data_IF_367080371125
#
_entry.id   IF_367080371125
#
_cell.length_a   1.000
_cell.length_b   1.000
_cell.length_c   1.000
_cell.angle_alpha   90.00
_cell.angle_beta   90.00
_cell.angle_gamma   90.00
#
_symmetry.space_group_name_H-M   'P 1'
#
loop_
_entity.id
_entity.type
_entity.pdbx_description
1 polymer ?
#
# COMPACT_ATOMS: atom_id res chain seq x y z
N UNK A 1 -23.04 -71.75 -30.91
CA UNK A 1 -23.19 -69.91 -30.61
C UNK A 1 -22.84 -69.74 -29.77
N UNK A 2 -22.03 -68.84 -30.03
CA UNK A 2 -21.17 -67.75 -29.07
C UNK A 2 -21.90 -66.49 -29.67
N UNK A 3 -22.30 -65.81 -28.31
CA UNK A 3 -23.41 -64.67 -28.21
C UNK A 3 -21.96 -63.92 -27.79
N UNK A 4 -21.69 -62.39 -28.52
CA UNK A 4 -20.60 -61.54 -28.65
C UNK A 4 -21.62 -60.10 -27.92
N UNK A 5 -21.11 -60.06 -27.08
CA UNK A 5 -21.54 -58.89 -25.68
C UNK A 5 -20.73 -57.71 -26.93
N UNK A 6 -21.67 -56.33 -27.34
CA UNK A 6 -21.26 -55.20 -27.75
C UNK A 6 -21.18 -54.26 -26.55
N UNK A 7 -20.37 -53.30 -25.61
CA UNK A 7 -20.27 -52.94 -25.15
C UNK A 7 -20.44 -51.29 -25.51
N UNK A 8 -21.08 -50.69 -25.76
CA UNK A 8 -21.32 -49.88 -26.12
C UNK A 8 -20.96 -48.56 -24.79
N UNK A 9 -19.41 -48.27 -24.92
CA UNK A 9 -19.22 -46.52 -24.02
C UNK A 9 -19.69 -45.57 -24.39
N UNK A 10 -20.42 -44.52 -23.93
CA UNK A 10 -21.46 -43.63 -24.11
C UNK A 10 -19.58 -42.38 -24.23
N UNK A 11 -19.32 -41.84 -24.91
CA UNK A 11 -18.51 -40.73 -25.05
C UNK A 11 -19.77 -39.42 -24.44
N UNK A 12 -19.33 -39.16 -23.39
CA UNK A 12 -19.28 -38.09 -22.46
C UNK A 12 -18.58 -36.77 -22.97
N UNK A 13 -18.89 -36.11 -24.20
CA UNK A 13 -18.26 -34.96 -24.52
C UNK A 13 -18.74 -33.87 -23.72
N UNK A 14 -18.18 -34.15 -22.33
CA UNK A 14 -18.05 -32.52 -21.27
C UNK A 14 -17.89 -31.33 -22.11
N UNK A 15 -19.21 -30.86 -22.36
CA UNK A 15 -19.27 -29.21 -22.83
C UNK A 15 -17.94 -28.13 -21.58
N UNK A 16 -17.13 -28.15 -22.10
CA UNK A 16 -16.59 -26.94 -21.22
C UNK A 16 -17.00 -26.06 -21.76
N UNK A 17 -18.19 -25.32 -20.51
CA UNK A 17 -18.67 -24.36 -20.31
C UNK A 17 -17.30 -23.18 -20.64
N UNK A 18 -17.41 -22.59 -21.50
CA UNK A 18 -16.50 -21.05 -21.11
C UNK A 18 -17.30 -20.23 -19.85
N UNK A 19 -16.35 -20.93 -18.65
CA UNK A 19 -16.77 -20.04 -17.63
C UNK A 19 -16.70 -18.34 -17.75
N UNK A 20 -16.98 -17.92 -18.12
CA UNK A 20 -16.79 -15.92 -18.32
C UNK A 20 -16.20 -15.46 -16.89
N UNK A 21 -14.57 -15.15 -17.54
CA UNK A 21 -13.46 -14.47 -16.52
C UNK A 21 -14.31 -13.57 -14.90
N UNK A 22 -14.55 -14.16 -13.59
CA UNK A 22 -15.34 -13.93 -12.53
C UNK A 22 -14.76 -12.81 -11.39
N UNK A 23 -14.98 -11.70 -11.83
CA UNK A 23 -14.38 -10.63 -11.20
C UNK A 23 -14.91 -9.86 -10.19
N UNK A 24 -13.86 -9.77 -9.09
CA UNK A 24 -15.07 -9.05 -7.96
C UNK A 24 -15.24 -8.15 -7.78
N UNK A 25 -16.45 -7.78 -6.86
CA UNK A 25 -17.69 -6.78 -6.86
C UNK A 25 -17.09 -5.17 -7.38
N UNK A 26 -17.48 -4.72 -8.47
CA UNK A 26 -17.07 -3.58 -8.89
C UNK A 26 -15.85 -3.28 -9.60
N UNK A 27 -15.58 -4.43 -9.74
CA UNK A 27 -14.67 -4.64 -11.06
C UNK A 27 -15.04 -5.15 -12.21
N UNK A 28 -14.92 -4.55 -13.53
CA UNK A 28 -15.27 -5.13 -14.85
C UNK A 28 -13.86 -5.02 -15.66
N UNK A 29 -13.87 -5.69 -16.54
CA UNK A 29 -13.00 -5.62 -18.19
C UNK A 29 -12.31 -4.98 -18.07
N UNK A 30 -12.77 -4.03 -18.12
CA UNK A 30 -12.08 -1.90 -18.49
C UNK A 30 -11.28 -2.10 -17.25
N UNK A 31 -11.44 -2.15 -16.18
CA UNK A 31 -10.62 -1.91 -15.09
C UNK A 31 -9.70 -2.67 -15.04
N UNK A 32 -9.80 -4.14 -14.77
CA UNK A 32 -8.60 -5.24 -15.28
C UNK A 32 -8.41 -5.03 -16.09
N UNK A 33 -8.13 -5.08 -17.29
CA UNK A 33 -7.55 -4.53 -18.33
C UNK A 33 -6.36 -3.35 -17.84
N UNK A 34 -6.87 -2.03 -17.49
CA UNK A 34 -6.27 -1.13 -16.66
C UNK A 34 -5.18 -1.32 -15.86
N UNK A 35 -5.64 -2.33 -14.62
CA UNK A 35 -4.30 -2.78 -13.93
C UNK A 35 -3.72 -3.69 -14.68
N UNK A 36 -3.95 -4.53 -15.72
CA UNK A 36 -2.74 -5.01 -16.26
C UNK A 36 -2.16 -3.94 -17.04
N UNK A 37 -2.40 -3.27 -17.56
CA UNK A 37 -1.03 -2.76 -18.33
C UNK A 37 -0.56 -2.06 -17.37
N UNK A 38 -0.94 -1.36 -16.21
CA UNK A 38 -0.57 -0.74 -14.90
C UNK A 38 0.63 -1.69 -14.23
N UNK A 39 0.52 -2.92 -14.17
CA UNK A 39 1.12 -4.20 -13.75
C UNK A 39 2.46 -4.26 -14.76
N UNK A 40 2.41 -4.13 -16.22
CA UNK A 40 3.18 -4.34 -17.32
C UNK A 40 4.06 -3.35 -17.09
N UNK A 41 3.50 -1.94 -16.87
CA UNK A 41 4.32 -1.09 -17.19
C UNK A 41 5.39 -0.75 -15.77
N UNK A 42 4.80 -1.41 -14.38
CA UNK A 42 5.90 -1.54 -13.88
C UNK A 42 7.22 -2.81 -13.59
N UNK A 43 6.38 -3.82 -14.55
CA UNK A 43 7.45 -4.74 -14.72
C UNK A 43 8.62 -4.13 -15.30
N UNK A 44 8.50 -3.75 -16.74
CA UNK A 44 9.10 -3.26 -17.73
C UNK A 44 9.87 -2.15 -17.24
N UNK A 45 9.43 -1.07 -16.19
CA UNK A 45 10.38 -0.28 -15.82
C UNK A 45 10.61 -0.48 -14.69
N UNK A 46 11.49 -1.41 -13.97
CA UNK A 46 12.38 -1.74 -12.87
C UNK A 46 13.71 -1.98 -13.33
N UNK A 47 14.66 -1.41 -12.55
CA UNK A 47 15.82 -1.31 -13.06
C UNK A 47 16.39 -2.87 -12.65
N UNK A 48 18.03 -2.71 -13.57
CA UNK A 48 18.76 -3.86 -13.25
C UNK A 48 19.14 -4.19 -11.61
N UNK A 49 19.35 -3.29 -11.17
CA UNK A 49 19.22 -3.71 -9.68
C UNK A 49 18.45 -3.70 -8.92
N UNK A 50 17.44 -4.27 -9.57
CA UNK A 50 16.01 -4.40 -8.69
C UNK A 50 15.04 -3.01 -8.32
N UNK A 51 15.38 -2.16 -8.59
CA UNK A 51 14.35 -1.04 -8.09
C UNK A 51 14.02 -0.15 -9.11
N UNK A 52 12.67 0.52 -8.39
CA UNK A 52 12.09 1.36 -9.08
C UNK A 52 12.51 2.73 -8.61
N UNK A 53 12.92 4.09 -9.70
CA UNK A 53 12.85 5.22 -9.19
C UNK A 53 11.25 6.34 -9.96
N UNK A 54 11.46 7.08 -8.46
CA UNK A 54 10.78 8.80 -9.09
C UNK A 54 11.56 9.38 -10.74
N UNK A 55 10.60 9.79 -11.32
CA UNK A 55 10.98 10.31 -12.46
C UNK A 55 10.82 11.95 -12.03
N UNK A 56 10.09 12.52 -10.86
CA UNK A 56 9.78 13.92 -10.49
C UNK A 56 11.45 14.24 -9.89
N UNK A 57 10.99 16.20 -10.00
CA UNK A 57 11.67 16.85 -9.43
C UNK A 57 12.19 16.83 -8.04
N UNK A 58 11.13 16.26 -7.46
CA UNK A 58 12.03 15.88 -6.20
C UNK A 58 13.16 14.58 -5.40
N UNK A 59 13.22 13.82 -6.57
CA UNK A 59 14.58 12.94 -6.28
C UNK A 59 14.23 11.42 -6.70
N UNK A 60 14.77 11.00 -7.04
CA UNK A 60 14.75 9.18 -7.23
C UNK A 60 13.87 8.28 -6.53
N UNK A 61 13.75 8.57 -4.77
CA UNK A 61 13.64 7.89 -3.76
C UNK A 61 13.62 5.62 -4.20
N UNK A 62 14.62 5.74 -4.14
CA UNK A 62 14.26 4.10 -4.57
C UNK A 62 13.76 3.34 -3.80
N UNK A 63 14.32 3.30 -2.27
CA UNK A 63 13.52 2.68 -1.66
C UNK A 63 12.23 2.95 -1.33
N UNK A 64 11.62 4.13 -1.34
CA UNK A 64 10.23 3.94 -1.91
C UNK A 64 9.59 3.65 -2.61
N UNK A 65 9.76 3.99 -4.00
CA UNK A 65 9.56 3.31 -5.28
C UNK A 65 9.48 1.86 -5.21
N UNK A 66 10.69 1.49 -4.85
CA UNK A 66 10.58 0.54 -4.99
C UNK A 66 9.83 -0.86 -4.10
N UNK A 67 9.33 -0.02 -2.53
CA UNK A 67 8.16 -0.53 -2.14
C UNK A 67 6.60 -0.60 -2.40
N UNK A 68 6.55 0.54 -3.16
CA UNK A 68 5.40 0.81 -3.51
C UNK A 68 5.27 0.11 -4.60
N UNK A 69 6.32 0.09 -5.97
CA UNK A 69 6.27 -1.07 -6.59
C UNK A 69 5.72 -2.52 -6.38
N UNK A 70 6.43 -2.75 -5.58
CA UNK A 70 6.85 -4.37 -4.81
C UNK A 70 5.30 -4.35 -4.56
N UNK A 71 4.27 -3.64 -3.78
CA UNK A 71 3.52 -3.80 -2.97
C UNK A 71 2.32 -3.86 -3.89
N UNK A 72 2.21 -2.96 -5.35
CA UNK A 72 1.33 -3.09 -6.29
C UNK A 72 1.30 -4.14 -6.93
N UNK A 73 2.87 -5.03 -7.43
CA UNK A 73 2.53 -6.22 -7.96
C UNK A 73 2.68 -7.47 -6.80
N UNK A 74 2.14 -7.38 -5.30
CA UNK A 74 1.99 -8.49 -4.76
C UNK A 74 0.66 -8.58 -4.62
N UNK A 75 -0.23 -7.56 -4.97
CA UNK A 75 -1.59 -7.24 -4.78
C UNK A 75 -1.90 -7.59 -5.77
N UNK A 76 -1.44 -8.03 -7.10
CA UNK A 76 -1.73 -8.91 -8.18
C UNK A 76 -1.57 -10.58 -8.03
N UNK A 77 -1.10 -10.76 -6.99
CA UNK A 77 -1.04 -12.23 -6.34
C UNK A 77 0.01 -12.95 -6.37
N UNK A 78 1.42 -12.11 -6.96
CA UNK A 78 2.63 -12.66 -7.02
C UNK A 78 3.41 -12.12 -6.07
N UNK A 79 4.08 -13.74 -5.59
CA UNK A 79 4.68 -13.71 -4.94
C UNK A 79 6.30 -14.17 -5.09
N UNK A 80 7.32 -14.01 -4.62
CA UNK A 80 8.54 -13.97 -4.62
C UNK A 80 8.71 -15.31 -5.30
N UNK A 81 8.28 -16.22 -5.55
CA UNK A 81 8.71 -17.96 -5.80
C UNK A 81 7.91 -18.08 -6.82
N UNK A 82 6.66 -17.42 -7.10
CA UNK A 82 5.28 -17.67 -7.98
C UNK A 82 4.58 -16.43 -8.59
N UNK A 83 3.89 -16.87 -9.42
CA UNK A 83 2.98 -15.92 -10.08
C UNK A 83 3.62 -15.21 -11.19
N UNK A 84 2.68 -13.95 -12.00
CA UNK A 84 3.28 -13.97 -13.60
C UNK A 84 4.78 -12.94 -13.02
N UNK A 85 4.93 -11.92 -11.97
CA UNK A 85 5.65 -10.93 -11.79
C UNK A 85 6.84 -11.43 -10.27
N UNK A 86 6.72 -12.78 -10.36
CA UNK A 86 7.40 -13.01 -9.42
C UNK A 86 9.24 -13.43 -9.35
N UNK A 87 10.03 -12.57 -10.51
CA UNK A 87 11.40 -12.26 -10.67
C UNK A 87 11.16 -10.79 -9.99
N UNK A 88 10.56 -9.88 -10.40
CA UNK A 88 10.30 -8.75 -10.09
C UNK A 88 10.00 -8.19 -8.71
N UNK A 89 9.13 -8.95 -8.03
CA UNK A 89 9.03 -9.39 -6.47
C UNK A 89 10.27 -9.80 -5.93
N UNK A 90 11.09 -11.12 -6.43
CA UNK A 90 12.31 -11.20 -5.80
C UNK A 90 13.60 -10.29 -6.06
N UNK A 91 13.77 -9.63 -7.04
CA UNK A 91 14.72 -8.45 -7.54
C UNK A 91 14.40 -7.55 -6.90
N UNK A 92 13.39 -7.08 -6.77
CA UNK A 92 12.83 -5.92 -5.58
C UNK A 92 13.04 -6.08 -3.97
N UNK A 93 12.71 -7.61 -3.43
CA UNK A 93 13.33 -7.73 -1.99
C UNK A 93 14.54 -8.15 -2.16
N UNK A 94 15.53 -8.54 -2.53
CA UNK A 94 16.70 -8.09 -2.79
C UNK A 94 17.26 -6.91 -2.71
N UNK A 95 17.05 -6.03 -3.27
CA UNK A 95 17.43 -4.59 -3.16
C UNK A 95 17.33 -4.18 -1.98
N UNK A 96 15.93 -4.21 -1.41
CA UNK A 96 15.75 -3.46 -0.20
C UNK A 96 16.76 -4.19 1.08
N UNK A 97 16.55 -5.44 0.88
CA UNK A 97 17.75 -6.11 2.05
C UNK A 97 18.90 -5.86 1.73
N UNK A 98 19.71 -5.38 0.50
CA UNK A 98 20.93 -5.05 0.75
C UNK A 98 21.19 -3.70 0.92
N UNK A 99 20.15 -3.31 1.02
CA UNK A 99 19.94 -1.98 1.64
C UNK A 99 19.34 -1.55 3.26
N UNK A 100 19.26 -2.53 3.56
CA UNK A 100 18.56 -2.67 4.97
C UNK A 100 19.90 -2.75 5.59
N UNK A 101 20.17 -1.27 6.52
CA UNK A 101 21.63 -0.98 7.60
C UNK A 101 21.86 -1.95 8.50
N UNK A 102 22.63 -2.84 8.87
CA UNK A 102 22.92 -4.03 9.79
C UNK A 102 23.05 -3.06 11.92
N UNK A 103 23.31 -2.04 11.40
CA UNK A 103 23.63 -1.47 12.76
C UNK A 103 22.03 -0.77 13.25
N UNK A 104 21.78 0.59 12.39
CA UNK A 104 20.36 1.09 12.42
C UNK A 104 19.29 0.22 12.34
N UNK A 105 19.14 -0.25 11.71
CA UNK A 105 17.87 -0.98 10.55
C UNK A 105 17.54 -0.21 10.08
N UNK A 106 17.39 0.85 9.48
CA UNK A 106 16.92 1.98 8.54
C UNK A 106 17.13 0.90 7.10
N UNK A 107 15.85 0.82 6.45
CA UNK A 107 15.83 0.92 4.88
C UNK A 107 15.78 2.24 4.01
N UNK A 108 17.20 2.23 3.14
CA UNK A 108 16.94 3.86 2.53
C UNK A 108 18.53 3.57 1.56
N UNK A 109 18.18 4.21 0.59
CA UNK A 109 19.96 4.73 0.17
C UNK A 109 20.34 5.83 0.52
N UNK A 110 21.37 6.24 -0.02
CA UNK A 110 22.43 7.51 0.38
C UNK A 110 21.00 9.10 -0.62
N UNK A 111 20.33 8.73 -1.43
CA UNK A 111 19.96 9.58 -1.71
C UNK A 111 18.45 10.03 -1.38
N UNK A 112 18.34 9.03 -0.49
CA UNK A 112 17.20 9.35 0.39
C UNK A 112 17.61 9.91 1.83
N UNK A 113 18.53 9.83 2.51
CA UNK A 113 18.68 10.23 3.67
C UNK A 113 18.18 11.38 4.04
N UNK A 114 17.68 12.41 3.88
CA UNK A 114 17.24 13.71 4.22
C UNK A 114 15.71 13.36 4.68
N UNK A 115 15.02 12.11 4.13
CA UNK A 115 13.95 11.26 3.73
C UNK A 115 13.41 10.21 3.67
N UNK A 116 14.03 9.57 4.31
CA UNK A 116 14.94 7.98 4.16
C UNK A 116 13.39 7.14 5.37
N UNK A 117 12.77 8.02 5.69
CA UNK A 117 11.44 7.52 6.41
C UNK A 117 10.82 6.78 5.73
N UNK A 118 10.41 8.08 4.75
CA UNK A 118 9.14 7.50 3.71
C UNK A 118 10.04 5.88 3.06
N UNK A 119 11.04 5.80 3.01
CA UNK A 119 11.46 4.46 1.80
C UNK A 119 11.23 3.52 2.99
N UNK A 120 11.55 3.51 3.74
CA UNK A 120 12.09 2.90 5.40
C UNK A 120 10.30 2.08 5.58
N UNK A 121 8.94 3.27 5.31
CA UNK A 121 8.06 2.74 5.92
C UNK A 121 7.36 2.03 4.70
N UNK A 122 8.04 2.67 3.91
CA UNK A 122 7.17 1.27 2.16
C UNK A 122 7.54 0.34 2.13
N UNK A 123 9.25 0.04 2.29
CA UNK A 123 10.19 -0.50 2.20
C UNK A 123 9.37 -2.15 3.21
N UNK A 124 9.73 -1.40 4.62
CA UNK A 124 8.90 -2.44 5.44
C UNK A 124 8.03 -3.15 5.44
N UNK A 125 7.01 -2.48 5.05
CA UNK A 125 5.54 -2.72 4.58
C UNK A 125 5.58 -4.05 3.79
N UNK A 126 6.10 -3.64 2.32
CA UNK A 126 6.66 -4.39 1.16
C UNK A 126 7.01 -5.76 1.87
N UNK A 127 8.35 -5.44 2.45
CA UNK A 127 8.91 -6.87 3.06
C UNK A 127 8.38 -7.61 3.95
N UNK A 128 7.37 -7.22 4.65
CA UNK A 128 6.40 -7.54 5.81
C UNK A 128 5.15 -8.56 4.94
N UNK A 129 4.71 -7.94 3.83
CA UNK A 129 4.24 -8.81 2.62
C UNK A 129 4.64 -10.19 2.48
N UNK A 130 6.50 -9.61 1.37
CA UNK A 130 6.57 -10.79 0.95
C UNK A 130 7.24 -11.76 2.43
N UNK A 131 7.56 -11.94 3.61
CA UNK A 131 7.75 -12.60 4.15
C UNK A 131 6.74 -13.89 4.69
N UNK A 132 5.73 -13.27 4.41
CA UNK A 132 4.34 -13.94 4.77
C UNK A 132 4.11 -14.72 3.62
N UNK A 133 4.69 -14.36 2.19
CA UNK A 133 4.35 -15.26 1.66
C UNK A 133 5.88 -15.95 1.22
N UNK A 134 6.50 -15.96 1.69
CA UNK A 134 8.06 -16.48 1.67
C UNK A 134 8.26 -18.18 1.60
N UNK A 135 8.79 -18.44 0.94
CA UNK A 135 8.90 -20.43 0.89
C UNK A 135 10.52 -20.80 1.53
N UNK A 136 11.27 -19.82 0.91
CA UNK A 136 12.74 -20.23 1.12
C UNK A 136 13.01 -20.00 2.68
N UNK A 137 13.73 -20.81 3.28
CA UNK A 137 13.81 -20.69 4.92
C UNK A 137 15.09 -20.13 5.25
N UNK A 138 16.20 -19.71 3.95
CA UNK A 138 17.51 -18.53 4.32
C UNK A 138 16.73 -17.33 4.15
N UNK A 139 16.40 -17.15 3.08
CA UNK A 139 15.07 -15.89 2.66
C UNK A 139 14.14 -15.46 4.00
N UNK A 140 13.50 -16.20 4.37
CA UNK A 140 12.89 -15.87 5.58
C UNK A 140 13.52 -15.60 7.03
N UNK A 141 14.57 -16.16 7.24
CA UNK A 141 15.86 -16.00 7.84
C UNK A 141 16.02 -14.53 8.01
N UNK A 142 16.67 -14.15 6.46
CA UNK A 142 17.03 -12.75 6.62
C UNK A 142 15.84 -11.83 6.52
N UNK A 143 14.76 -11.64 5.77
CA UNK A 143 13.82 -11.31 6.16
C UNK A 143 13.15 -11.05 7.45
N UNK A 144 13.16 -11.92 8.31
CA UNK A 144 12.55 -11.88 9.88
C UNK A 144 13.90 -10.90 9.84
N UNK A 145 15.16 -11.17 10.53
CA UNK A 145 16.60 -10.13 10.95
C UNK A 145 16.35 -8.75 10.85
N UNK A 146 15.49 -8.75 9.15
CA UNK A 146 16.08 -6.99 8.75
C UNK A 146 14.49 -6.41 9.52
N UNK A 147 13.40 -7.06 9.47
CA UNK A 147 11.95 -6.70 9.49
C UNK A 147 11.79 -6.31 11.42
N UNK A 148 12.47 -7.51 11.80
CA UNK A 148 12.65 -7.10 13.31
C UNK A 148 14.02 -5.47 13.74
N UNK A 149 14.86 -5.56 12.94
CA UNK A 149 15.56 -4.17 13.03
C UNK A 149 14.85 -3.07 12.77
N UNK A 150 13.90 -2.91 11.56
CA UNK A 150 13.02 -2.10 11.03
C UNK A 150 12.24 -1.66 12.03
N UNK A 151 11.21 -2.47 12.49
CA UNK A 151 10.48 -2.16 13.99
C UNK A 151 11.08 -1.48 14.78
N UNK A 152 12.23 -1.93 15.29
CA UNK A 152 12.88 -1.54 16.66
C UNK A 152 12.93 0.04 16.00
N UNK A 153 13.81 0.39 14.59
CA UNK A 153 14.55 1.96 14.33
C UNK A 153 12.94 2.24 14.53
N UNK A 154 11.77 2.38 14.14
CA UNK A 154 10.11 3.07 14.01
C UNK A 154 9.97 3.10 15.85
N UNK A 155 10.39 2.18 16.56
CA UNK A 155 9.86 2.63 17.68
C UNK A 155 11.08 3.53 18.45
N UNK A 156 11.89 3.50 17.96
CA UNK A 156 13.15 4.14 18.95
C UNK A 156 13.29 5.80 18.17
N UNK A 157 13.03 5.77 16.94
CA UNK A 157 12.75 7.12 16.57
C UNK A 157 11.19 7.90 16.51
N UNK A 158 10.39 7.10 17.01
CA UNK A 158 8.86 8.03 17.57
C UNK A 158 9.27 8.94 18.43
N UNK A 159 8.79 10.57 17.83
CA UNK A 159 9.08 11.80 18.77
C UNK A 159 8.23 11.48 20.07
N UNK A 160 8.41 12.67 20.93
CA UNK A 160 7.39 12.79 22.33
C UNK A 160 6.43 12.42 21.48
N UNK A 161 5.64 13.49 20.98
CA UNK A 161 4.07 13.64 20.22
C UNK A 161 3.72 12.02 20.23
N UNK A 162 4.49 11.42 19.47
CA UNK A 162 4.04 10.28 19.03
C UNK A 162 3.64 9.76 17.49
N UNK A 163 4.15 10.61 17.02
CA UNK A 163 4.46 10.84 15.40
C UNK A 163 6.09 10.58 14.78
N UNK A 164 6.41 10.67 13.39
CA UNK A 164 7.21 10.49 13.52
C UNK A 164 7.76 11.87 12.27
N UNK A 165 8.96 12.35 11.78
CA UNK A 165 9.29 13.15 10.51
C UNK A 165 10.35 12.31 9.75
N UNK A 166 10.77 13.23 8.30
CA UNK A 166 11.31 12.32 7.86
C UNK A 166 12.99 11.65 7.64
N UNK A 167 13.50 11.89 8.90
CA UNK A 167 14.74 11.65 9.20
C UNK A 167 14.02 10.58 10.44
N UNK A 168 15.55 9.22 10.60
CA UNK A 168 15.07 8.68 11.45
C UNK A 168 15.62 9.36 13.36
N UNK A 169 15.44 10.24 13.23
CA UNK A 169 15.39 11.03 14.72
C UNK A 169 14.02 11.36 14.99
N UNK A 170 14.11 11.78 16.65
CA UNK A 170 13.10 11.49 17.24
C UNK A 170 12.27 12.90 17.31
N UNK A 171 13.15 13.73 16.52
CA UNK A 171 13.34 15.62 17.02
C UNK A 171 11.23 16.29 16.75
N UNK A 172 10.71 15.34 15.89
CA UNK A 172 9.61 16.04 15.26
C UNK A 172 8.93 15.09 14.75
N UNK A 173 7.68 16.14 14.43
CA UNK A 173 6.57 14.66 13.88
C UNK A 173 5.84 15.39 12.27
N UNK A 174 5.38 14.60 11.44
CA UNK A 174 4.05 15.13 10.71
C UNK A 174 3.61 13.72 10.31
N UNK A 175 2.30 14.51 9.36
CA UNK A 175 1.32 13.15 9.77
C UNK A 175 1.23 12.51 7.96
N UNK A 176 2.08 12.53 7.28
CA UNK A 176 2.66 11.59 5.91
C UNK A 176 3.25 10.48 6.21
N UNK A 177 4.61 10.87 7.08
CA UNK A 177 5.40 9.78 7.58
C UNK A 177 4.59 9.06 8.51
N UNK A 178 3.84 9.84 9.30
CA UNK A 178 3.15 8.58 10.51
C UNK A 178 2.27 7.73 9.81
N UNK A 179 1.87 7.86 8.93
CA UNK A 179 0.88 6.87 8.42
C UNK A 179 1.79 5.79 7.88
N UNK A 180 3.25 5.68 6.80
CA UNK A 180 3.70 4.94 6.42
C UNK A 180 4.10 4.06 7.76
N UNK A 181 4.78 4.81 8.73
CA UNK A 181 5.12 4.08 9.95
C UNK A 181 4.36 3.03 10.13
N UNK A 182 3.35 3.42 10.70
CA UNK A 182 2.04 2.77 11.03
C UNK A 182 1.36 1.48 10.81
N UNK A 183 1.55 1.73 8.82
CA UNK A 183 1.00 0.10 7.93
C UNK A 183 2.07 -0.64 7.78
N UNK A 184 3.44 -0.36 8.27
CA UNK A 184 4.48 -0.56 8.41
C UNK A 184 5.09 -2.27 9.41
N UNK A 185 4.25 -1.32 10.64
CA UNK A 185 3.88 -2.19 11.89
C UNK A 185 3.08 -3.23 11.76
N UNK A 186 1.57 -2.33 10.99
CA UNK A 186 0.66 -3.78 11.13
C UNK A 186 1.09 -4.70 10.02
N UNK A 187 2.01 -4.26 9.42
CA UNK A 187 2.12 -5.39 8.57
C UNK A 187 2.95 -6.43 8.85
N UNK A 188 4.08 -5.97 9.38
CA UNK A 188 4.90 -6.48 10.32
C UNK A 188 4.11 -7.39 11.40
N UNK A 189 3.21 -6.73 12.06
CA UNK A 189 2.23 -7.78 13.17
C UNK A 189 1.72 -9.28 12.68
N UNK A 190 1.02 -8.74 11.42
CA UNK A 190 0.31 -9.44 10.65
C UNK A 190 1.33 -10.61 10.17
N UNK A 191 2.48 -10.44 9.99
CA UNK A 191 3.40 -11.13 9.80
C UNK A 191 4.19 -12.33 10.75
N UNK A 192 3.87 -11.62 11.81
CA UNK A 192 4.18 -12.22 13.23
C UNK A 192 5.81 -11.60 14.12
N UNK A 193 5.98 -10.61 13.13
CA UNK A 193 6.88 -9.93 13.30
C UNK A 193 6.21 -9.37 15.40
N UNK A 194 7.06 -8.99 16.50
CA UNK A 194 7.30 -8.32 17.43
C UNK A 194 6.69 -7.03 17.14
N UNK A 195 5.96 -6.56 17.35
CA UNK A 195 5.72 -4.88 17.53
C UNK A 195 5.14 -4.38 18.77
N UNK A 196 5.22 -3.40 19.04
CA UNK A 196 5.14 -2.45 20.72
C UNK A 196 3.69 -2.10 20.17
N UNK A 197 2.96 -2.50 21.28
CA UNK A 197 1.36 -1.68 21.53
C UNK A 197 1.80 -0.48 21.72
N UNK A 198 2.46 -0.01 22.52
CA UNK A 198 2.56 1.06 23.46
C UNK A 198 3.26 2.09 21.88
N UNK A 199 4.06 2.26 20.86
CA UNK A 199 3.98 2.80 20.07
C UNK A 199 2.88 2.86 19.12
N UNK A 200 2.00 1.90 18.66
CA UNK A 200 0.67 2.10 18.25
C UNK A 200 -0.21 2.97 19.03
N UNK A 201 -0.31 2.68 20.24
CA UNK A 201 -1.25 3.72 20.78
C UNK A 201 -1.01 4.89 21.30
N UNK A 202 0.81 5.01 21.13
CA UNK A 202 1.26 6.98 21.14
C UNK A 202 0.63 7.19 19.78
N UNK A 203 0.81 6.73 18.61
CA UNK A 203 0.58 7.26 17.19
C UNK A 203 -0.98 7.45 17.10
N UNK A 204 -1.70 6.55 17.59
CA UNK A 204 -3.19 6.60 17.73
C UNK A 204 -3.63 8.26 18.38
N UNK A 205 -2.84 8.34 19.54
CA UNK A 205 -3.02 9.93 20.41
C UNK A 205 -2.63 10.77 19.82
N UNK A 206 -1.58 10.87 19.10
CA UNK A 206 -0.81 11.75 18.72
C UNK A 206 -2.14 12.48 17.10
N UNK A 207 -2.62 11.06 16.32
CA UNK A 207 -4.01 11.91 15.56
C UNK A 207 -4.89 12.68 16.45
N UNK A 208 -5.13 11.85 17.28
CA UNK A 208 -6.22 12.85 18.34
C UNK A 208 -6.09 13.54 18.36
N UNK A 209 -4.43 14.32 19.20
CA UNK A 209 -4.22 16.08 19.68
C UNK A 209 -3.66 16.62 18.02
N UNK A 210 -4.18 15.89 16.92
CA UNK A 210 -3.64 16.96 15.45
C UNK A 210 -5.54 17.07 14.50
N UNK A 211 -6.18 16.74 15.72
CA UNK A 211 -7.09 16.46 15.14
C UNK A 211 -7.95 18.27 15.63
N UNK A 212 -8.68 19.45 14.53
CA UNK A 212 -8.81 20.32 14.63
C UNK A 212 -10.55 20.12 14.91
N UNK A 213 -11.25 21.52 14.92
CA UNK A 213 -13.05 21.14 15.25
C UNK A 213 -13.80 20.81 14.32
N UNK A 214 -13.48 21.34 13.58
CA UNK A 214 -13.38 20.75 12.26
C UNK A 214 -13.42 19.27 11.58
N UNK A 215 -13.07 18.63 12.06
CA UNK A 215 -13.11 16.94 12.36
C UNK A 215 -11.34 16.48 11.67
N UNK A 216 -11.14 17.62 10.52
CA UNK A 216 -9.89 17.82 10.02
C UNK A 216 -8.37 17.49 10.53
N UNK A 217 -7.29 16.65 10.35
CA UNK A 217 -6.46 16.81 10.80
C UNK A 217 -5.35 17.31 10.46
N UNK A 218 -4.20 18.18 11.25
CA UNK A 218 -3.34 19.29 10.73
C UNK A 218 -2.27 18.25 10.25
N UNK A 219 -1.30 19.25 9.67
CA UNK A 219 -0.04 18.65 9.36
C UNK A 219 1.11 18.01 10.01
N UNK A 220 1.19 18.99 11.37
CA UNK A 220 2.15 18.23 12.37
C UNK A 220 1.20 19.55 14.00
N UNK A 221 1.92 19.01 15.10
CA UNK A 221 1.18 19.11 16.30
C UNK A 221 1.73 20.90 15.96
N UNK A 222 2.73 21.28 15.43
CA UNK A 222 3.18 22.44 15.54
C UNK A 222 2.57 23.46 14.23
N UNK A 223 1.13 22.49 13.27
CA UNK A 223 0.71 23.68 12.39
C UNK A 223 -1.04 23.40 12.72
N UNK A 224 -1.54 23.23 13.72
CA UNK A 224 -2.85 23.22 14.53
C UNK A 224 -3.55 24.56 14.09
N UNK A 225 -5.12 23.99 13.89
CA UNK A 225 -5.58 25.21 13.35
C UNK A 225 -6.09 24.72 11.79
N UNK A 226 -5.11 24.44 10.83
CA UNK A 226 -5.64 24.21 9.34
C UNK A 226 -5.24 22.73 9.56
N UNK A 227 -6.73 22.46 8.46
CA UNK A 227 -6.71 21.50 8.22
C UNK A 227 -6.68 21.16 7.22
N UNK A 228 -5.92 19.99 6.86
CA UNK A 228 -5.28 19.47 5.76
C UNK A 228 -6.04 18.22 4.81
N UNK A 229 -6.58 18.23 3.78
CA UNK A 229 -7.35 16.65 3.53
C UNK A 229 -6.70 15.52 3.06
N UNK A 230 -5.43 15.95 2.39
CA UNK A 230 -4.59 14.28 2.49
C UNK A 230 -3.82 13.88 3.47
N UNK A 231 -3.74 15.09 5.06
CA UNK A 231 -3.26 14.57 5.43
C UNK A 231 -4.11 13.75 6.76
N UNK A 232 -5.37 13.99 6.79
CA UNK A 232 -6.55 13.63 7.06
C UNK A 232 -7.32 12.54 6.51
N UNK A 233 -7.43 12.31 5.47
CA UNK A 233 -7.12 10.66 4.68
C UNK A 233 -5.67 9.61 5.47
N UNK A 234 -4.72 10.26 5.70
CA UNK A 234 -3.38 9.72 6.27
C UNK A 234 -4.20 9.01 7.38
N UNK A 235 -4.59 10.24 8.27
CA UNK A 235 -4.75 10.10 9.48
C UNK A 235 -5.42 8.95 10.02
N UNK A 236 -6.98 9.23 8.95
CA UNK A 236 -8.34 7.99 9.15
C UNK A 236 -7.52 6.74 8.58
N UNK A 237 -6.65 6.60 8.01
CA UNK A 237 -6.18 5.18 7.52
C UNK A 237 -4.93 4.82 9.08
N UNK A 238 -4.12 5.62 9.51
CA UNK A 238 -3.38 5.56 11.04
C UNK A 238 -4.29 4.95 11.99
N UNK A 239 -5.61 5.48 12.26
CA UNK A 239 -6.78 4.64 13.06
C UNK A 239 -7.16 3.12 12.66
N UNK A 240 -7.61 3.10 11.30
CA UNK A 240 -7.72 1.98 10.77
C UNK A 240 -6.85 0.89 11.20
N UNK A 241 -5.83 1.28 10.59
CA UNK A 241 -4.33 0.15 10.55
C UNK A 241 -4.57 -0.02 12.21
N UNK A 242 -4.55 0.95 12.79
CA UNK A 242 -4.52 0.71 14.72
C UNK A 242 -5.45 0.10 15.02
N UNK A 243 -6.54 0.12 14.52
CA UNK A 243 -7.70 -1.08 14.92
C UNK A 243 -8.86 0.06 15.71
N UNK A 244 -8.85 1.02 15.28
CA UNK A 244 -9.80 2.12 15.86
C UNK A 244 -10.95 2.61 14.95
N UNK A 245 -11.54 1.85 14.80
CA UNK A 245 -13.49 3.05 13.80
C UNK A 245 -14.08 3.54 14.03
N UNK A 246 -14.97 3.92 13.66
CA UNK A 246 -16.11 5.09 13.78
C UNK A 246 -17.20 4.69 15.00
N UNK A 247 -16.58 3.97 15.54
CA UNK A 247 -17.20 3.72 17.19
C UNK A 247 -16.85 4.60 17.80
N UNK A 248 -15.42 5.39 17.38
CA UNK A 248 -15.19 6.08 18.39
C UNK A 248 -15.48 7.38 17.77
N UNK A 249 -15.75 8.73 18.24
CA UNK A 249 -16.53 9.89 17.51
C UNK A 249 -15.59 11.14 17.09
N UNK A 250 -14.02 10.65 17.01
CA UNK A 250 -13.24 11.47 16.44
C UNK A 250 -12.80 11.09 15.39
N UNK A 251 -13.14 9.91 15.25
CA UNK A 251 -12.90 8.78 13.91
C UNK A 251 -13.64 8.97 12.53
N UNK A 252 -15.19 9.41 13.23
CA UNK A 252 -16.70 9.63 12.70
C UNK A 252 -15.65 10.97 12.12
N UNK A 253 -15.91 12.09 13.20
CA UNK A 253 -15.75 13.34 12.57
C UNK A 253 -14.47 13.32 11.67
N UNK A 254 -13.22 12.76 11.79
CA UNK A 254 -12.21 12.78 10.61
C UNK A 254 -13.05 12.09 9.40
N UNK A 255 -13.28 11.10 9.07
CA UNK A 255 -14.60 10.40 8.38
C UNK A 255 -14.97 11.23 7.62
N UNK A 256 -15.90 12.12 7.76
CA UNK A 256 -16.91 13.18 7.60
C UNK A 256 -16.29 14.27 7.26
N UNK A 257 -15.00 15.04 7.48
CA UNK A 257 -13.97 15.52 6.79
C UNK A 257 -13.56 15.05 5.65
N UNK A 258 -13.15 14.14 5.87
CA UNK A 258 -12.65 13.26 4.32
C UNK A 258 -13.72 13.51 3.58
N UNK A 259 -14.53 12.82 3.92
CA UNK A 259 -16.02 12.67 2.84
C UNK A 259 -16.36 13.75 2.19
N UNK A 260 -16.39 14.95 2.66
CA UNK A 260 -16.73 16.37 2.48
C UNK A 260 -16.23 17.21 1.66
N UNK A 261 -14.41 16.93 1.81
CA UNK A 261 -13.19 17.53 0.87
C UNK A 261 -12.51 17.00 0.45
N UNK A 262 -12.48 15.58 0.18
CA UNK A 262 -11.88 15.09 -0.89
C UNK A 262 -12.51 14.31 -1.85
N UNK A 263 -12.11 14.41 -3.13
CA UNK A 263 -12.52 14.13 -4.38
C UNK A 263 -12.29 12.98 -4.67
N UNK A 264 -12.89 11.67 -5.26
CA UNK A 264 -12.40 10.67 -6.22
C UNK A 264 -12.03 11.25 -7.59
N UNK A 265 -12.76 12.15 -8.06
CA UNK A 265 -12.55 12.42 -9.22
C UNK A 265 -11.92 13.47 -9.79
N UNK A 266 -11.45 14.03 -9.05
CA UNK A 266 -10.59 15.85 -9.18
C UNK A 266 -9.77 15.35 -7.95
N UNK A 267 -8.36 16.45 -8.67
CA UNK A 267 -7.40 16.93 -7.66
C UNK A 267 -7.91 18.38 -7.41
N UNK A 268 -8.01 18.00 -6.16
CA UNK A 268 -8.55 19.15 -5.08
C UNK A 268 -7.94 19.32 -4.25
N UNK A 269 -6.79 18.38 -3.44
CA UNK A 269 -6.07 17.97 -2.45
C UNK A 269 -3.96 18.80 -2.65
N UNK A 270 -4.12 18.54 -3.74
CA UNK A 270 -2.75 18.97 -4.40
C UNK A 270 -1.41 17.85 -4.29
N UNK A 271 -2.36 16.92 -3.80
CA UNK A 271 -1.71 15.53 -3.46
C UNK A 271 -2.58 14.09 -4.02
N UNK A 272 -3.10 14.00 -5.40
CA UNK A 272 -4.32 13.37 -5.26
C UNK A 272 -3.83 11.91 -5.32
N UNK A 273 -3.24 11.19 -5.82
CA UNK A 273 -2.68 9.90 -5.85
C UNK A 273 -2.49 9.71 -4.19
N UNK A 274 -1.48 10.31 -3.36
CA UNK A 274 -1.48 10.01 -1.63
C UNK A 274 -2.69 9.74 -1.23
N UNK A 275 -3.15 10.72 -1.61
CA UNK A 275 -4.74 11.01 -0.86
C UNK A 275 -5.57 9.85 -0.91
N UNK A 276 -5.79 9.30 -2.42
CA UNK A 276 -6.40 7.79 -2.83
C UNK A 276 -5.79 6.87 -2.14
N UNK A 277 -4.27 6.94 -1.79
CA UNK A 277 -3.76 5.38 -1.38
C UNK A 277 -4.93 5.63 -0.22
N UNK A 278 -4.54 6.55 0.87
CA UNK A 278 -5.38 6.69 2.19
C UNK A 278 -6.35 6.36 1.93
N UNK A 279 -7.38 6.97 1.94
CA UNK A 279 -8.88 7.36 1.63
C UNK A 279 -9.56 6.14 0.68
N UNK A 280 -8.97 5.21 0.13
CA UNK A 280 -9.60 4.07 -0.24
C UNK A 280 -9.29 2.80 0.69
N UNK A 281 -8.34 2.88 0.82
CA UNK A 281 -7.79 1.83 1.92
C UNK A 281 -9.08 1.47 3.13
N UNK A 282 -8.99 3.12 3.60
CA UNK A 282 -10.38 3.75 4.75
C UNK A 282 -11.47 2.95 4.62
N UNK A 283 -12.18 3.76 3.47
CA UNK A 283 -13.23 2.94 2.45
C UNK A 283 -13.30 1.48 2.02
N UNK A 284 -12.44 1.27 2.10
CA UNK A 284 -12.66 -0.75 1.29
C UNK A 284 -12.41 -1.32 2.93
N UNK A 285 -11.90 -1.00 4.01
CA UNK A 285 -12.23 -1.36 5.29
C UNK A 285 -13.56 -0.90 6.05
N UNK A 286 -14.35 -0.32 5.98
CA UNK A 286 -15.51 0.62 6.24
C UNK A 286 -16.52 -0.26 5.45
N UNK A 287 -16.60 -0.26 3.81
CA UNK A 287 -17.37 -1.00 3.10
C UNK A 287 -18.55 -0.54 2.83
N UNK A 288 -19.31 -0.96 2.63
CA UNK A 288 -21.09 -0.38 1.99
C UNK A 288 -20.96 0.42 1.20
N UNK A 289 -22.29 0.91 0.80
CA UNK A 289 -22.41 1.96 0.08
C UNK A 289 -21.45 3.06 -0.31
N UNK A 290 -20.92 3.63 0.49
CA UNK A 290 -19.19 4.48 0.38
C UNK A 290 -18.40 3.98 -0.16
N UNK A 291 -17.69 2.64 -0.25
CA UNK A 291 -17.23 1.87 -0.97
C UNK A 291 -17.17 2.17 -2.21
N UNK A 292 -18.77 1.58 -2.50
CA UNK A 292 -19.04 1.18 -3.92
C UNK A 292 -19.28 2.27 -4.84
N UNK A 293 -19.75 3.59 -4.42
CA UNK A 293 -20.05 4.86 -4.72
C UNK A 293 -18.39 5.18 -5.38
N UNK A 294 -17.35 5.44 -3.89
CA UNK A 294 -15.78 5.26 -4.55
C UNK A 294 -15.39 5.23 -5.67
N UNK A 295 -15.42 3.40 -5.44
CA UNK A 295 -14.77 3.03 -6.19
C UNK A 295 -15.21 3.14 -8.04
N UNK A 296 -16.39 3.21 -8.48
CA UNK A 296 -17.20 3.75 -9.83
C UNK A 296 -16.42 4.81 -9.83
N UNK A 297 -16.16 6.12 -9.17
CA UNK A 297 -15.61 7.25 -9.41
C UNK A 297 -14.52 7.41 -9.36
N UNK A 298 -13.63 6.73 -8.61
CA UNK A 298 -12.28 6.76 -8.70
C UNK A 298 -11.65 5.82 -9.65
N UNK A 299 -12.14 5.10 -10.14
CA UNK A 299 -12.12 3.93 -11.14
C UNK A 299 -12.14 4.47 -12.64
N UNK A 300 -13.51 5.56 -12.49
CA UNK A 300 -13.53 6.08 -13.98
C UNK A 300 -12.81 7.07 -13.91
N UNK A 301 -11.99 8.10 -13.34
CA UNK A 301 -11.36 8.91 -13.06
C UNK A 301 -9.82 7.92 -13.62
N UNK A 302 -9.47 7.30 -13.05
CA UNK A 302 -8.03 6.46 -13.42
C UNK A 302 -8.45 6.13 -15.12
N UNK A 303 -9.33 5.14 -15.72
CA UNK A 303 -9.17 5.07 -16.73
C UNK A 303 -8.71 6.07 -17.99
N UNK A 304 -9.66 7.48 -17.61
CA UNK A 304 -9.82 8.42 -18.32
C UNK A 304 -8.23 9.16 -18.20
N UNK A 305 -7.50 8.81 -17.43
CA UNK A 305 -6.41 9.20 -17.07
C UNK A 305 -4.82 8.45 -17.40
N UNK A 306 -5.14 6.90 -17.51
CA UNK A 306 -4.16 6.03 -17.70
C UNK A 306 -3.92 6.41 -19.29
N UNK A 307 -2.30 6.60 -19.50
CA UNK A 307 -1.59 6.30 -21.04
C UNK A 307 -1.41 5.59 -21.09
N UNK A 308 -1.20 5.75 -22.75
CA UNK A 308 -0.47 4.64 -23.85
C UNK A 308 0.10 3.74 -23.26
N UNK A 309 0.92 3.77 -22.56
CA UNK A 309 2.19 2.83 -21.88
C UNK A 309 1.60 2.66 -20.53
N UNK A 310 0.41 2.60 -20.02
CA UNK A 310 0.14 1.45 -19.54
C UNK A 310 -0.15 2.44 -17.71
N UNK A 311 0.83 3.46 -18.04
CA UNK A 311 1.22 4.43 -16.54
C UNK A 311 -0.06 5.18 -16.27
N UNK A 312 0.28 5.72 -15.02
CA UNK A 312 -0.82 7.28 -14.89
C UNK A 312 0.45 8.16 -14.12
N UNK A 313 0.32 9.09 -14.17
CA UNK A 313 1.40 10.50 -13.37
C UNK A 313 0.67 10.80 -12.19
N UNK A 314 1.31 10.97 -11.60
CA UNK A 314 1.29 11.18 -9.74
C UNK A 314 1.74 12.03 -9.00
N UNK A 315 1.56 13.15 -8.65
CA UNK A 315 1.44 14.36 -7.73
C UNK A 315 2.54 14.92 -8.02
N UNK A 316 3.62 15.04 -9.38
CA UNK A 316 4.23 15.84 -9.67
C UNK A 316 5.84 14.62 -9.30
N UNK A 317 5.36 13.70 -8.49
CA UNK A 317 6.53 12.54 -8.28
C UNK A 317 6.77 11.24 -9.34
N UNK A 318 5.93 11.62 -10.52
CA UNK A 318 5.77 10.57 -11.51
C UNK A 318 5.36 9.38 -11.69
N UNK A 319 5.36 8.83 -13.30
CA UNK A 319 5.00 7.60 -13.08
C UNK A 319 4.27 6.64 -12.79
N UNK A 320 5.64 5.78 -12.16
CA UNK A 320 5.95 5.12 -10.53
C UNK A 320 5.50 5.11 -9.70
N UNK A 321 5.35 5.90 -9.02
CA UNK A 321 4.27 6.31 -8.21
C UNK A 321 3.14 6.31 -8.69
N UNK A 322 2.48 6.94 -9.51
CA UNK A 322 1.16 7.41 -9.59
C UNK A 322 0.55 5.82 -10.08
N UNK A 323 1.70 4.51 -10.84
CA UNK A 323 1.05 3.70 -11.39
C UNK A 323 0.78 2.67 -9.95
N UNK A 324 1.78 2.55 -9.45
CA UNK A 324 1.93 1.65 -8.05
C UNK A 324 0.70 2.21 -7.07
N UNK A 325 0.46 3.22 -6.73
CA UNK A 325 -0.68 3.50 -6.21
C UNK A 325 -2.20 3.41 -6.90
N UNK A 326 -2.23 3.70 -8.14
CA UNK A 326 -3.87 3.28 -9.15
C UNK A 326 -3.93 2.04 -8.85
N UNK A 327 -2.56 0.75 -9.32
CA UNK A 327 -3.13 -0.17 -9.46
C UNK A 327 -3.26 -1.11 -8.21
N UNK A 328 -2.51 -0.94 -6.88
CA UNK A 328 -2.96 -0.71 -5.48
C UNK A 328 -4.32 -0.47 -5.57
N UNK A 329 -4.70 0.65 -5.75
CA UNK A 329 -6.15 1.11 -5.19
C UNK A 329 -7.16 -0.15 -5.95
N UNK A 330 -7.31 -0.31 -7.43
CA UNK A 330 -8.07 -0.72 -7.93
C UNK A 330 -7.98 -1.84 -7.58
N UNK A 331 -6.33 -2.40 -7.15
CA UNK A 331 -6.69 -3.75 -6.80
C UNK A 331 -7.66 -4.71 -5.20
N UNK A 332 -7.47 -3.84 -4.48
CA UNK A 332 -8.53 -4.19 -2.95
C UNK A 332 -9.27 -4.34 -3.54
N UNK A 333 -10.42 -4.84 -3.97
CA UNK A 333 -11.62 -5.44 -4.20
C UNK A 333 -10.78 -7.47 -4.42
N UNK A 334 -9.83 -7.44 -4.94
CA UNK A 334 -9.40 -9.09 -4.89
C UNK A 334 -8.60 -9.96 -3.37
N UNK A 335 -8.74 -8.51 -2.64
CA UNK A 335 -8.09 -9.10 -1.21
C UNK A 335 -7.10 -10.00 -1.08
N UNK A 336 -5.86 -10.06 -1.95
CA UNK A 336 -4.94 -10.80 -2.13
C UNK A 336 -4.14 -10.55 -1.33
N UNK A 337 -3.72 -9.31 -0.52
CA UNK A 337 -3.04 -8.44 0.38
C UNK A 337 -3.39 -8.80 1.68
N UNK A 338 -2.86 -9.30 3.30
CA UNK A 338 -3.51 -9.44 4.41
C UNK A 338 -3.61 -7.58 4.60
N UNK A 339 -2.73 -6.50 4.87
CA UNK A 339 -2.77 -5.46 5.30
C UNK A 339 -4.02 -4.71 4.63
N UNK A 340 -4.60 -5.03 3.49
CA UNK A 340 -5.72 -4.51 2.19
C UNK A 340 -6.78 -5.45 2.66
N UNK A 341 -6.96 -6.03 3.84
CA UNK A 341 -8.19 -6.90 3.63
C UNK A 341 -8.95 -6.53 5.14
N UNK A 342 -10.13 -6.61 4.74
CA UNK A 342 -11.40 -6.00 6.08
C UNK A 342 -11.38 -6.81 6.88
#
# INVERSE_FOLDING_TARGET
>A
MRLRWLFFVPVVVAALAAQGEVYPRGINKGIDAAIQRGLQFLARNQANDGSWRSSGAQGGYPAAMTGLAGMALVSSGSTPTRGKYWREVRQATEFLLKNADAATGVISVPSEEGRSMYGHGFSTLFLASVFGMEEDLRMQERLHGVLTRAVKLIAQSQSGAGGWLYTPDSGGDEGSVTVTQVQAMRACRMAGIDVSKKTIDRAVDYIKKCQNPDGGICYSLGSRGESRPAISAAGVAVLYNAGVYEDQPFVEKAMKYVQKNVSPSSDNTGHHFYTQLYYSQALYQRGGKDWDEYLVKFSGFLLGQQRKDGSWEGDGVGSVYGTAIAVIVLQLPYSLVPIYQR
#
